data_IF_118972123848
#
_entry.id   IF_118972123848
#
_cell.length_a   1.000
_cell.length_b   1.000
_cell.length_c   1.000
_cell.angle_alpha   90.00
_cell.angle_beta   90.00
_cell.angle_gamma   90.00
#
_symmetry.space_group_name_H-M   'P 1'
#
loop_
_entity.id
_entity.type
_entity.pdbx_description
1 polymer ?
#
# COMPACT_ATOMS: atom_id res chain seq x y z
N UNK A 1 -59.08 4.40 -10.51
CA UNK A 1 -57.89 3.64 -11.31
C UNK A 1 -57.10 4.69 -11.42
N UNK A 2 -56.80 5.99 -11.46
CA UNK A 2 -55.83 7.25 -11.89
C UNK A 2 -54.94 6.94 -10.75
N UNK A 3 -55.39 7.23 -9.44
CA UNK A 3 -54.28 6.98 -8.73
C UNK A 3 -53.44 5.56 -8.07
N UNK A 4 -54.23 4.29 -8.44
CA UNK A 4 -53.82 3.50 -8.21
C UNK A 4 -52.53 3.23 -9.56
N UNK A 5 -52.05 3.88 -10.34
CA UNK A 5 -51.18 4.35 -11.36
C UNK A 5 -50.36 4.70 -10.85
N UNK A 6 -50.38 5.68 -10.03
CA UNK A 6 -49.30 6.91 -10.25
C UNK A 6 -48.49 6.20 -8.45
N UNK A 7 -49.39 5.05 -7.40
CA UNK A 7 -48.60 4.49 -6.31
C UNK A 7 -47.94 3.29 -6.88
N UNK A 8 -47.90 2.41 -8.08
CA UNK A 8 -47.38 1.22 -8.49
C UNK A 8 -46.31 2.74 -9.05
N UNK A 9 -45.84 3.38 -9.72
CA UNK A 9 -44.76 4.04 -10.09
C UNK A 9 -43.58 4.59 -8.78
N UNK A 10 -44.45 5.00 -8.22
CA UNK A 10 -43.69 5.61 -6.86
C UNK A 10 -43.01 4.51 -6.11
N UNK A 11 -43.43 3.14 -5.88
CA UNK A 11 -43.02 2.13 -4.99
C UNK A 11 -41.90 1.28 -5.84
N UNK A 12 -42.15 1.17 -7.40
CA UNK A 12 -41.23 0.44 -8.06
C UNK A 12 -39.87 1.26 -7.78
N UNK A 13 -39.70 2.84 -7.66
CA UNK A 13 -38.10 3.50 -7.85
C UNK A 13 -37.95 3.43 -5.84
N UNK A 14 -38.38 3.01 -5.02
CA UNK A 14 -38.02 2.49 -3.76
C UNK A 14 -37.76 1.53 -3.67
N UNK A 15 -38.03 0.39 -4.00
CA UNK A 15 -37.62 -1.00 -4.19
C UNK A 15 -36.53 -1.31 -4.85
N UNK A 16 -36.08 -0.25 -5.66
CA UNK A 16 -34.49 -0.68 -6.50
C UNK A 16 -33.31 0.24 -5.76
N UNK A 17 -33.45 1.09 -4.38
CA UNK A 17 -32.56 1.14 -3.94
C UNK A 17 -32.02 0.10 -2.56
N UNK A 18 -32.24 -1.12 -2.57
CA UNK A 18 -32.05 -1.91 -1.60
C UNK A 18 -31.05 -2.88 -1.95
N UNK A 19 -29.69 -3.26 -2.68
CA UNK A 19 -28.28 -3.54 -2.74
C UNK A 19 -27.81 -2.80 -3.77
N UNK A 20 -26.91 -1.55 -3.50
CA UNK A 20 -26.05 -1.90 -3.55
C UNK A 20 -24.89 -2.30 -2.48
N UNK A 21 -24.54 -3.29 -3.09
CA UNK A 21 -23.10 -3.85 -3.30
C UNK A 21 -21.88 -3.09 -3.92
N UNK A 22 -21.03 -2.59 -3.24
CA UNK A 22 -19.89 -2.19 -3.81
C UNK A 22 -19.54 -2.83 -4.82
N UNK A 23 -19.01 -2.45 -5.87
CA UNK A 23 -18.54 -3.53 -7.52
C UNK A 23 -17.11 -3.42 -6.89
N UNK A 24 -16.15 -4.05 -7.41
CA UNK A 24 -14.64 -4.39 -7.19
C UNK A 24 -14.41 -3.27 -8.11
N UNK A 25 -13.45 -2.40 -7.82
CA UNK A 25 -11.98 -1.54 -7.82
C UNK A 25 -11.61 -2.62 -8.91
N UNK A 26 -11.10 -1.41 -9.98
CA UNK A 26 -9.86 -2.44 -11.01
C UNK A 26 -9.35 -1.02 -11.73
N UNK A 27 -8.46 -0.78 -10.86
CA UNK A 27 -7.14 0.42 -11.11
C UNK A 27 -5.82 -0.33 -12.06
N UNK A 28 -6.05 0.36 -12.89
CA UNK A 28 -4.10 -0.05 -13.60
C UNK A 28 -4.23 -2.14 -14.08
N UNK A 29 -5.68 -2.75 -13.92
CA UNK A 29 -4.90 -4.17 -13.49
C UNK A 29 -5.31 -4.25 -12.20
N UNK A 30 -4.82 -3.98 -10.86
CA UNK A 30 -5.02 -4.27 -9.79
C UNK A 30 -6.85 -4.15 -9.44
N UNK A 31 -7.14 -5.53 -8.75
CA UNK A 31 -8.93 -5.66 -8.27
C UNK A 31 -8.67 -5.68 -7.26
N UNK A 32 -9.99 -5.12 -6.43
CA UNK A 32 -10.13 -5.32 -4.92
C UNK A 32 -11.31 -4.95 -4.73
N UNK A 33 -12.08 -5.66 -3.40
CA UNK A 33 -13.62 -5.48 -3.40
C UNK A 33 -13.20 -4.23 -2.12
N UNK A 34 -13.76 -3.02 -2.25
CA UNK A 34 -13.18 -1.71 -1.14
C UNK A 34 -14.73 -2.44 0.03
N UNK A 35 -15.13 -3.37 -0.26
CA UNK A 35 -16.33 -3.49 1.03
C UNK A 35 -16.10 -4.81 2.01
N UNK A 36 -14.73 -5.50 1.55
CA UNK A 36 -14.15 -6.56 1.46
C UNK A 36 -14.49 -7.02 3.46
N UNK A 37 -15.01 -8.15 3.50
CA UNK A 37 -15.20 -8.30 4.95
C UNK A 37 -14.62 -9.98 4.96
N UNK A 38 -13.71 -9.93 5.68
CA UNK A 38 -13.31 -11.08 5.63
C UNK A 38 -14.06 -12.56 6.33
N UNK A 39 -13.23 -13.79 6.63
CA UNK A 39 -13.98 -14.85 7.14
C UNK A 39 -14.46 -14.64 8.80
N UNK A 40 -14.51 -13.88 9.39
CA UNK A 40 -14.30 -13.70 11.01
C UNK A 40 -15.58 -12.01 10.88
N UNK A 41 -15.98 -11.77 9.78
CA UNK A 41 -17.06 -10.29 10.24
C UNK A 41 -16.13 -8.69 10.12
N UNK A 42 -14.54 -8.95 9.85
CA UNK A 42 -14.25 -7.61 9.95
C UNK A 42 -14.42 -7.29 9.12
N UNK A 43 -14.70 -5.76 8.41
CA UNK A 43 -14.62 -5.20 7.58
C UNK A 43 -13.05 -4.71 7.32
N UNK A 44 -12.73 -5.17 6.19
CA UNK A 44 -11.02 -4.47 5.65
C UNK A 44 -11.17 -4.20 4.50
N UNK A 45 -11.65 -2.95 3.56
CA UNK A 45 -11.32 -3.08 2.44
C UNK A 45 -10.44 -2.82 1.32
N UNK A 46 -8.67 -2.83 2.24
CA UNK A 46 -7.77 -3.08 1.27
C UNK A 46 -6.93 -3.69 2.49
N UNK A 47 -6.74 -4.58 1.87
CA UNK A 47 -5.91 -5.63 2.56
C UNK A 47 -4.84 -6.76 2.09
N UNK A 48 -3.43 -5.82 1.87
CA UNK A 48 -2.46 -6.55 0.98
C UNK A 48 -1.60 -7.24 1.95
N UNK A 49 -0.60 -8.53 1.19
CA UNK A 49 -0.01 -9.15 1.59
C UNK A 49 1.21 -9.22 1.42
N UNK A 50 2.60 -9.34 1.91
CA UNK A 50 3.93 -9.11 0.48
C UNK A 50 4.90 -9.57 1.03
N UNK A 51 5.83 -10.16 -0.07
CA UNK A 51 7.37 -10.53 0.57
C UNK A 51 8.59 -9.72 0.10
N UNK A 52 9.17 -9.30 0.89
CA UNK A 52 10.17 -8.72 0.56
C UNK A 52 11.79 -9.28 1.13
N UNK A 53 12.60 -8.39 0.36
CA UNK A 53 13.56 -8.17 1.44
C UNK A 53 14.43 -6.78 1.24
N UNK A 54 15.09 -6.39 2.75
CA UNK A 54 15.22 -5.26 2.33
C UNK A 54 16.73 -4.79 2.97
N UNK A 55 17.57 -3.85 3.35
CA UNK A 55 18.94 -3.91 3.86
C UNK A 55 19.49 -2.39 4.26
N UNK A 56 20.42 -2.46 4.75
CA UNK A 56 20.83 -1.10 4.96
C UNK A 56 22.22 -0.75 4.37
N UNK A 57 22.18 0.75 4.03
CA UNK A 57 22.98 1.52 3.43
C UNK A 57 23.82 2.69 4.04
N UNK A 58 24.96 3.39 3.40
CA UNK A 58 25.03 4.85 3.56
C UNK A 58 24.59 5.36 2.22
N UNK A 59 23.42 5.36 1.24
CA UNK A 59 22.78 5.69 0.28
C UNK A 59 21.50 6.11 0.68
N UNK A 60 20.79 7.24 1.58
CA UNK A 60 19.96 7.61 0.71
C UNK A 60 19.16 7.55 -0.59
N UNK A 61 18.57 6.13 -1.08
CA UNK A 61 17.66 6.34 -2.29
C UNK A 61 17.06 6.92 -2.98
N UNK A 62 17.11 7.46 -3.97
CA UNK A 62 15.94 8.79 -4.53
C UNK A 62 14.64 7.79 -5.01
N UNK A 63 13.39 8.50 -4.75
CA UNK A 63 12.46 8.03 -4.55
C UNK A 63 12.28 6.95 -6.10
N UNK A 64 11.49 6.02 -5.97
CA UNK A 64 11.35 5.13 -7.12
C UNK A 64 12.56 4.03 -7.92
N UNK A 65 13.76 4.06 -6.96
CA UNK A 65 15.31 3.49 -6.91
C UNK A 65 15.65 2.85 -6.19
N UNK A 66 16.46 2.23 -6.27
CA UNK A 66 16.98 0.73 -5.19
C UNK A 66 18.36 0.77 -5.92
N UNK A 67 19.14 1.23 -5.94
CA UNK A 67 20.44 1.74 -6.38
C UNK A 67 21.42 0.92 -5.64
N UNK A 68 21.34 1.47 -3.87
CA UNK A 68 21.84 1.33 -2.81
C UNK A 68 22.08 -0.38 -2.61
N UNK A 69 21.47 -0.97 -3.15
CA UNK A 69 21.22 -2.47 -3.27
C UNK A 69 22.41 -3.05 -3.75
N UNK A 70 23.59 -2.37 -4.81
CA UNK A 70 24.57 -2.54 -4.84
C UNK A 70 25.71 -2.49 -3.99
N UNK A 71 25.73 -1.50 -2.87
CA UNK A 71 26.49 -1.44 -2.13
C UNK A 71 25.79 -1.17 -0.60
N UNK A 72 25.33 -2.61 -0.05
CA UNK A 72 24.41 -2.73 1.15
C UNK A 72 25.76 -2.26 2.49
N UNK A 73 25.49 -2.49 3.84
CA UNK A 73 26.46 -2.53 4.60
C UNK A 73 25.85 -3.83 5.27
N UNK A 74 26.84 -4.07 6.22
CA UNK A 74 26.99 -5.21 7.56
C UNK A 74 25.77 -4.59 8.17
N UNK A 75 24.84 -5.42 8.82
CA UNK A 75 23.91 -5.32 10.15
C UNK A 75 24.49 -4.53 11.36
N UNK A 76 25.67 -5.51 11.54
CA UNK A 76 26.45 -5.42 12.23
C UNK A 76 27.43 -4.20 12.64
N UNK A 77 27.72 -3.47 11.30
CA UNK A 77 27.90 -2.09 11.21
C UNK A 77 26.78 -1.33 11.82
N UNK A 78 25.17 -1.07 11.39
CA UNK A 78 24.34 -0.37 11.61
C UNK A 78 24.41 -0.55 13.08
N UNK A 79 24.12 -1.67 13.75
CA UNK A 79 23.80 -2.16 15.20
C UNK A 79 25.28 -1.56 15.67
N UNK A 80 26.35 -1.02 15.50
CA UNK A 80 27.78 -1.26 16.53
C UNK A 80 27.58 0.60 16.22
N UNK A 81 27.08 1.49 15.75
CA UNK A 81 26.75 2.63 15.47
C UNK A 81 25.33 3.62 16.35
N UNK A 82 24.50 2.83 16.19
CA UNK A 82 23.73 2.78 17.51
C UNK A 82 24.16 2.85 18.84
N UNK A 83 23.91 3.96 19.46
CA UNK A 83 23.92 3.71 20.84
C UNK A 83 22.54 4.17 21.35
N UNK A 84 22.22 2.41 22.13
CA UNK A 84 21.19 2.83 22.79
C UNK A 84 20.52 3.69 23.87
N UNK A 85 21.94 3.78 24.42
CA UNK A 85 22.23 4.54 26.13
C UNK A 85 22.36 5.75 25.79
N UNK A 86 22.48 6.50 24.46
CA UNK A 86 22.43 7.63 24.30
C UNK A 86 21.22 8.58 24.26
N UNK A 87 20.59 10.06 25.13
CA UNK A 87 20.02 10.66 24.70
C UNK A 87 20.18 11.95 23.35
N UNK A 88 21.11 11.32 22.78
CA UNK A 88 21.61 11.79 22.16
C UNK A 88 20.56 11.70 20.41
N UNK A 89 19.80 12.87 20.06
CA UNK A 89 19.55 12.92 18.79
C UNK A 89 20.52 13.07 17.83
N UNK A 90 20.76 12.31 16.62
CA UNK A 90 21.79 12.39 15.64
C UNK A 90 21.98 11.40 14.46
N UNK A 91 21.76 11.37 13.43
CA UNK A 91 21.72 10.34 12.11
C UNK A 91 23.00 9.76 12.01
N UNK A 92 22.77 8.40 12.80
CA UNK A 92 24.09 7.35 12.15
C UNK A 92 24.56 7.69 10.88
N UNK A 93 23.77 8.27 9.77
CA UNK A 93 24.14 8.08 8.31
C UNK A 93 23.68 6.84 7.67
N UNK A 94 23.36 5.73 8.74
CA UNK A 94 22.44 4.89 7.60
C UNK A 94 20.98 4.96 7.41
N UNK A 95 20.86 4.19 5.88
CA UNK A 95 19.48 4.33 5.70
C UNK A 95 19.00 2.75 5.34
N UNK A 96 17.72 2.56 5.63
CA UNK A 96 16.84 1.67 5.12
C UNK A 96 16.12 1.38 4.09
N UNK A 97 16.52 0.67 3.06
CA UNK A 97 15.33 0.35 1.87
C UNK A 97 15.36 -1.24 1.50
N UNK A 98 14.34 -0.91 0.74
CA UNK A 98 13.76 -2.45 0.83
C UNK A 98 12.92 -2.57 -0.66
N UNK A 99 12.97 -4.26 -1.61
CA UNK A 99 11.80 -4.01 -2.83
C UNK A 99 11.10 -6.22 -2.35
N UNK A 100 10.21 -5.27 -3.20
CA UNK A 100 9.37 -7.01 -2.71
C UNK A 100 8.12 -6.94 -4.28
N UNK A 101 7.30 -8.03 -4.12
CA UNK A 101 5.63 -8.37 -4.65
C UNK A 101 4.75 -8.63 -3.33
N UNK A 102 3.76 -7.59 -3.43
CA UNK A 102 2.55 -8.04 -3.35
C UNK A 102 1.58 -9.45 -3.74
N UNK A 103 1.68 -10.36 -2.72
CA UNK A 103 1.34 -12.22 -3.33
C UNK A 103 -0.23 -11.71 -3.07
N UNK A 104 -0.90 -11.19 -2.53
CA UNK A 104 -2.46 -11.52 -2.36
C UNK A 104 -2.99 -9.87 -1.88
N UNK A 105 -4.14 -9.61 -2.32
CA UNK A 105 -4.90 -8.54 -1.96
C UNK A 105 -6.46 -9.23 -1.29
N UNK A 106 -6.99 -9.20 -0.14
CA UNK A 106 -8.05 -9.37 0.58
C UNK A 106 -8.33 -10.86 0.33
N UNK A 107 -9.30 -11.50 -0.46
CA UNK A 107 -9.05 -12.81 -0.32
C UNK A 107 -8.61 -13.58 -1.46
N UNK A 108 -7.56 -14.87 -1.11
CA UNK A 108 -6.71 -15.44 -1.37
C UNK A 108 -6.93 -16.15 -2.80
N UNK A 109 -8.76 -16.55 -3.26
CA UNK A 109 -9.21 -16.84 -4.28
C UNK A 109 -9.13 -15.71 -5.56
N UNK A 110 -9.25 -14.90 -5.19
CA UNK A 110 -9.31 -14.02 -6.43
C UNK A 110 -7.95 -13.71 -6.63
N UNK A 111 -7.72 -13.57 -8.20
CA UNK A 111 -6.47 -12.90 -8.98
C UNK A 111 -6.83 -11.90 -8.86
N UNK A 112 -6.34 -10.89 -7.88
CA UNK A 112 -6.19 -9.33 -8.10
C UNK A 112 -5.53 -9.19 -9.09
N UNK A 113 -4.37 -9.25 -9.72
CA UNK A 113 -3.43 -8.69 -10.91
C UNK A 113 -3.13 -9.79 -11.73
N UNK A 114 -4.20 -10.15 -13.15
CA UNK A 114 -4.20 -11.62 -13.74
C UNK A 114 -3.24 -11.39 -14.87
N UNK A 115 -3.17 -10.10 -15.35
CA UNK A 115 -2.26 -9.67 -16.62
C UNK A 115 -1.05 -8.76 -15.87
N UNK A 116 -1.15 -8.54 -14.85
CA UNK A 116 0.27 -7.84 -14.32
C UNK A 116 0.66 -8.39 -13.14
N UNK A 117 1.85 -7.57 -12.84
CA UNK A 117 2.52 -7.77 -11.56
C UNK A 117 2.49 -6.98 -10.61
N UNK A 118 2.36 -6.72 -8.98
CA UNK A 118 2.30 -5.70 -8.55
C UNK A 118 3.83 -5.49 -7.06
N UNK A 119 4.77 -5.14 -7.86
CA UNK A 119 6.06 -4.87 -7.01
C UNK A 119 5.81 -3.48 -5.83
N UNK A 120 6.48 -3.71 -5.54
CA UNK A 120 6.94 -2.12 -4.20
C UNK A 120 8.42 -2.06 -4.19
N UNK A 121 8.88 -0.89 -3.97
CA UNK A 121 9.55 -0.35 -3.13
C UNK A 121 9.65 0.98 -2.22
N UNK A 122 10.32 0.97 -1.35
CA UNK A 122 10.94 1.65 -0.06
C UNK A 122 12.37 1.92 0.28
N UNK A 123 12.46 3.55 0.88
CA UNK A 123 13.83 3.82 0.78
C UNK A 123 13.24 5.68 1.12
N UNK A 124 14.91 6.05 1.63
CA UNK A 124 15.16 7.17 2.30
C UNK A 124 14.33 7.04 3.68
N UNK A 125 14.68 6.08 4.12
CA UNK A 125 14.23 6.10 5.61
C UNK A 125 15.45 5.84 6.49
N UNK A 126 15.86 6.85 7.22
CA UNK A 126 17.28 7.67 8.26
C UNK A 126 17.25 6.61 9.77
N UNK A 127 18.15 6.13 9.92
CA UNK A 127 18.51 5.51 10.93
C UNK A 127 19.02 6.46 12.19
N UNK A 128 18.39 7.19 13.31
CA UNK A 128 18.93 7.42 14.21
C UNK A 128 20.20 6.70 15.36
N UNK A 129 20.79 7.47 16.01
CA UNK A 129 21.86 7.14 17.14
C UNK A 129 21.21 6.32 18.51
N UNK A 130 20.07 6.44 18.55
CA UNK A 130 19.00 5.58 19.45
C UNK A 130 18.23 4.47 19.23
N UNK A 131 18.47 4.18 18.11
CA UNK A 131 18.21 2.99 16.80
C UNK A 131 16.34 3.74 16.35
N UNK A 132 16.15 4.62 16.50
CA UNK A 132 14.63 4.85 15.84
C UNK A 132 15.43 5.68 14.21
N UNK A 133 13.74 5.29 14.22
CA UNK A 133 14.00 5.84 12.39
C UNK A 133 14.13 7.31 12.40
N UNK A 134 14.63 7.99 11.25
CA UNK A 134 14.26 9.52 11.20
C UNK A 134 13.62 9.52 9.63
N UNK A 135 12.88 10.29 9.71
CA UNK A 135 11.85 10.08 8.90
C UNK A 135 11.47 11.55 8.25
N UNK A 136 11.54 11.68 6.26
CA UNK A 136 12.11 12.83 5.89
C UNK A 136 10.63 12.97 4.91
N UNK A 137 10.90 13.96 4.14
CA UNK A 137 9.85 13.87 2.77
C UNK A 137 10.36 12.80 1.93
N UNK A 138 11.53 12.40 1.83
CA UNK A 138 12.66 11.17 1.29
C UNK A 138 12.39 10.28 1.62
N UNK A 139 12.04 10.42 3.00
CA UNK A 139 11.25 8.53 2.91
C UNK A 139 10.31 8.38 2.57
N UNK A 140 10.01 7.22 1.77
CA UNK A 140 9.18 6.95 0.59
C UNK A 140 8.75 5.48 0.54
N UNK A 141 7.80 5.44 -0.19
CA UNK A 141 7.06 3.88 -0.07
C UNK A 141 6.30 4.06 -1.65
N UNK A 142 6.55 3.30 -2.83
CA UNK A 142 6.04 3.24 -4.42
C UNK A 142 5.21 1.68 -4.59
N UNK A 143 4.76 1.51 -5.12
CA UNK A 143 3.92 0.58 -5.27
C UNK A 143 3.84 0.78 -7.28
N UNK A 144 4.50 -0.42 -7.62
CA UNK A 144 4.45 -0.51 -9.38
C UNK A 144 3.64 -1.48 -9.89
N UNK A 145 2.56 -0.64 -10.83
CA UNK A 145 2.25 -2.13 -11.76
C UNK A 145 2.38 -2.37 -12.84
N UNK A 146 3.14 -3.78 -13.08
CA UNK A 146 3.98 -3.69 -14.25
C UNK A 146 3.29 -4.93 -15.17
N UNK A 147 3.05 -5.39 -16.68
CA UNK A 147 2.74 -6.36 -17.44
C UNK A 147 3.35 -6.68 -17.66
N UNK A 148 4.75 -6.82 -17.85
CA UNK A 148 5.91 -7.52 -18.24
C UNK A 148 6.18 -9.02 -17.24
N UNK A 149 5.41 -8.92 -15.76
CA UNK A 149 5.49 -10.15 -14.61
C UNK A 149 6.80 -10.62 -14.74
N UNK A 150 8.18 -9.69 -14.96
CA UNK A 150 9.37 -10.00 -14.84
C UNK A 150 10.15 -10.49 -13.53
N UNK A 151 8.98 -10.15 -12.43
CA UNK A 151 9.86 -10.47 -11.12
C UNK A 151 9.61 -11.58 -10.48
N UNK A 152 10.22 -12.71 -10.37
CA UNK A 152 10.25 -14.07 -9.95
C UNK A 152 10.39 -14.48 -8.35
N UNK A 153 8.93 -13.42 -7.99
CA UNK A 153 8.65 -13.60 -6.73
C UNK A 153 9.71 -13.54 -5.30
N UNK A 154 11.48 -13.12 -5.64
CA UNK A 154 12.33 -13.47 -4.48
C UNK A 154 13.10 -12.37 -5.12
N UNK A 155 13.83 -11.73 -4.56
CA UNK A 155 14.95 -10.95 -4.38
C UNK A 155 16.35 -11.60 -4.09
N UNK A 156 16.75 -11.75 -5.19
CA UNK A 156 18.05 -12.61 -5.63
C UNK A 156 19.23 -12.13 -5.86
N UNK A 157 19.13 -11.05 -6.43
CA UNK A 157 20.19 -10.01 -7.42
C UNK A 157 19.86 -8.29 -7.22
N UNK A 158 21.02 -7.82 -7.34
CA UNK A 158 21.21 -6.01 -8.00
C UNK A 158 20.16 -6.00 -9.62
N UNK A 159 19.57 -7.04 -10.12
CA UNK A 159 19.03 -6.76 -11.36
C UNK A 159 17.84 -7.20 -11.05
N UNK A 160 17.75 -7.62 -9.82
CA UNK A 160 15.94 -7.45 -9.36
C UNK A 160 15.27 -6.08 -9.26
N UNK A 161 16.11 -5.38 -8.73
CA UNK A 161 15.80 -3.63 -7.93
C UNK A 161 15.39 -3.24 -9.59
N UNK A 162 15.63 -3.46 -10.57
CA UNK A 162 14.68 -2.91 -11.84
C UNK A 162 13.79 -3.58 -12.40
N UNK A 163 13.46 -4.78 -11.98
CA UNK A 163 12.03 -5.13 -12.21
C UNK A 163 11.26 -5.38 -11.48
N UNK A 164 11.68 -4.94 -9.77
CA UNK A 164 10.84 -4.32 -8.80
C UNK A 164 10.49 -2.80 -8.97
N UNK A 165 11.07 -1.97 -10.32
CA UNK A 165 10.65 -0.58 -10.12
C UNK A 165 10.51 -0.34 -11.75
N UNK A 166 10.71 -0.95 -12.60
CA UNK A 166 10.30 -0.59 -14.08
C UNK A 166 8.84 -0.67 -14.65
N UNK A 167 7.69 -1.13 -13.56
CA UNK A 167 6.10 -0.76 -14.13
C UNK A 167 5.79 0.60 -13.69
N UNK A 168 4.67 1.11 -13.51
CA UNK A 168 3.89 2.36 -13.55
C UNK A 168 3.60 2.85 -12.63
N UNK A 169 4.11 3.82 -11.84
CA UNK A 169 3.79 3.97 -10.62
C UNK A 169 1.66 3.84 -9.71
N UNK A 170 1.79 2.69 -9.13
CA UNK A 170 0.25 2.44 -8.91
C UNK A 170 -0.04 3.02 -8.29
N UNK A 171 0.71 3.52 -6.60
CA UNK A 171 0.65 3.95 -5.50
C UNK A 171 2.13 4.78 -5.39
N UNK A 172 1.95 6.23 -4.76
CA UNK A 172 2.90 7.09 -3.90
C UNK A 172 2.94 7.12 -2.88
N UNK A 173 3.77 6.98 -1.81
CA UNK A 173 3.39 7.87 -0.69
C UNK A 173 4.63 7.69 -0.06
N UNK A 174 4.63 8.66 1.76
CA UNK A 174 5.64 9.06 2.02
C UNK A 174 5.51 8.47 3.38
N UNK A 175 6.61 7.46 4.31
CA UNK A 175 6.63 7.59 5.90
C UNK A 175 6.10 8.99 6.72
N UNK A 176 5.40 8.71 7.48
CA UNK A 176 5.20 10.05 8.44
C UNK A 176 5.24 9.23 9.87
N UNK A 177 5.42 7.88 10.07
CA UNK A 177 5.95 6.79 11.25
C UNK A 177 6.60 5.56 11.17
N UNK A 178 7.17 5.32 11.83
CA UNK A 178 7.72 3.95 11.84
C UNK A 178 8.58 3.80 12.57
N UNK A 179 7.94 2.49 13.78
CA UNK A 179 8.43 2.35 14.91
C UNK A 179 8.48 0.64 15.48
N UNK A 180 9.70 0.10 15.48
CA UNK A 180 9.71 -0.87 15.80
C UNK A 180 8.74 -1.07 17.23
N UNK A 181 7.99 -2.46 17.05
CA UNK A 181 7.47 -2.98 18.35
C UNK A 181 8.29 -3.11 19.62
N UNK A 182 7.83 -3.08 20.67
CA UNK A 182 8.35 -3.17 22.15
C UNK A 182 9.24 -4.70 22.11
N UNK A 183 10.65 -4.36 22.31
CA UNK A 183 11.59 -5.59 22.66
C UNK A 183 12.16 -5.97 20.87
N UNK A 184 11.80 -5.37 19.51
CA UNK A 184 12.32 -5.87 18.50
C UNK A 184 13.32 -4.70 18.25
N UNK A 185 13.94 -5.39 17.53
CA UNK A 185 15.62 -4.32 17.15
C UNK A 185 15.55 -4.53 15.47
N UNK A 186 16.67 -3.66 15.29
CA UNK A 186 16.87 -3.38 13.67
C UNK A 186 17.47 -5.04 12.86
N UNK A 187 17.86 -5.43 13.53
CA UNK A 187 18.34 -7.06 12.95
C UNK A 187 17.20 -8.11 12.95
N UNK A 188 16.55 -8.09 13.76
CA UNK A 188 15.29 -8.52 14.13
C UNK A 188 13.92 -8.67 14.70
N UNK A 189 12.83 -7.99 14.17
CA UNK A 189 11.70 -7.19 14.76
C UNK A 189 10.45 -6.62 13.88
N UNK A 190 9.10 -6.74 14.29
CA UNK A 190 8.14 -5.88 13.44
C UNK A 190 8.22 -4.88 13.58
N UNK A 191 8.04 -4.35 12.88
CA UNK A 191 7.81 -2.41 12.32
C UNK A 191 6.25 -2.15 11.94
N UNK A 192 6.23 -1.21 12.63
CA UNK A 192 4.66 -0.61 12.03
C UNK A 192 4.82 0.76 11.56
N UNK A 193 4.38 0.89 10.84
CA UNK A 193 4.57 2.14 10.01
C UNK A 193 3.01 2.61 8.98
N UNK A 194 3.15 4.09 9.43
CA UNK A 194 2.24 4.94 8.75
C UNK A 194 2.84 5.84 7.27
N UNK A 195 1.83 5.46 6.23
CA UNK A 195 2.73 6.11 4.87
C UNK A 195 1.64 6.90 4.68
N UNK A 196 1.56 8.10 4.35
CA UNK A 196 0.45 8.99 3.87
C UNK A 196 1.13 8.88 1.90
N UNK A 197 -0.56 8.70 1.38
CA UNK A 197 -0.38 8.79 0.25
C UNK A 197 -0.35 9.97 -1.16
N UNK A 198 0.34 10.20 -1.89
CA UNK A 198 0.87 11.42 -2.35
C UNK A 198 0.41 11.89 -3.93
N UNK A 199 -0.07 10.41 -4.30
CA UNK A 199 -0.17 9.75 -5.94
C UNK A 199 -0.15 8.95 -5.94
N UNK A 200 0.29 8.47 -7.45
CA UNK A 200 -0.22 7.25 -7.94
C UNK A 200 -1.43 6.99 -8.84
N UNK A 201 -1.84 6.16 -9.54
CA UNK A 201 -2.98 5.56 -10.11
C UNK A 201 -4.09 5.70 -8.92
N UNK A 202 -3.97 4.60 -8.15
CA UNK A 202 -4.83 4.60 -7.28
C UNK A 202 -4.86 5.35 -6.11
N UNK A 203 -4.54 6.38 -6.21
CA UNK A 203 -4.68 7.56 -4.87
C UNK A 203 -5.66 8.31 -4.46
N UNK A 204 -6.78 8.27 -5.61
CA UNK A 204 -8.05 9.02 -4.92
C UNK A 204 -8.89 7.45 -4.59
N UNK A 205 -8.48 6.46 -4.29
CA UNK A 205 -9.27 5.34 -4.13
C UNK A 205 -9.55 5.27 -2.69
N UNK A 206 -8.33 6.01 -1.97
CA UNK A 206 -7.65 5.59 -0.32
C UNK A 206 -8.63 7.21 0.36
N UNK A 207 -9.53 6.57 1.38
CA UNK A 207 -9.72 7.89 2.24
C UNK A 207 -9.98 7.28 3.46
N UNK A 208 -9.56 7.80 4.89
CA UNK A 208 -7.96 8.55 4.35
C UNK A 208 -7.02 8.05 3.35
N UNK A 209 -6.06 9.10 2.91
CA UNK A 209 -4.50 9.14 2.64
C UNK A 209 -4.05 8.17 3.26
N UNK A 210 -3.92 7.45 3.57
CA UNK A 210 -2.91 7.06 5.05
C UNK A 210 -3.59 5.17 4.78
N UNK A 211 -2.27 4.87 4.55
CA UNK A 211 -2.23 3.47 4.62
C UNK A 211 -1.07 2.98 6.51
N UNK A 212 -1.59 1.55 6.51
CA UNK A 212 -0.49 1.21 7.80
C UNK A 212 -0.06 0.18 7.05
N UNK A 213 1.26 0.06 7.82
CA UNK A 213 1.85 -0.74 7.44
C UNK A 213 2.55 -1.47 8.42
N UNK A 214 3.00 -2.73 8.34
CA UNK A 214 3.55 -3.81 9.26
C UNK A 214 4.13 -4.87 8.44
N UNK A 215 6.07 -4.44 8.89
CA UNK A 215 6.50 -5.32 8.36
C UNK A 215 7.32 -6.20 9.24
N UNK A 216 8.27 -7.61 9.01
CA UNK A 216 8.91 -7.75 10.01
C UNK A 216 9.94 -8.59 8.77
N UNK A 217 11.34 -8.13 9.07
CA UNK A 217 12.44 -9.01 8.42
C UNK A 217 13.74 -9.25 9.63
N UNK A 218 14.21 -10.40 9.41
CA UNK A 218 15.34 -11.29 9.97
C UNK A 218 16.51 -10.95 9.14
N UNK A 219 17.61 -10.72 10.04
CA UNK A 219 19.10 -11.16 9.28
C UNK A 219 19.87 -12.17 10.06
N UNK A 220 19.80 -12.86 9.29
CA UNK A 220 20.64 -14.26 9.70
C UNK A 220 21.62 -14.09 10.53
N UNK A 221 22.70 -13.38 10.34
CA UNK A 221 23.84 -12.85 11.60
C UNK A 221 24.40 -11.21 11.58
N UNK A 222 25.44 -10.88 11.70
CA UNK A 222 25.96 -9.68 11.97
C UNK A 222 26.55 -9.68 11.18
N UNK A 223 26.89 -10.28 10.09
CA UNK A 223 27.45 -9.82 8.62
C UNK A 223 26.57 -9.74 7.57
N UNK A 224 24.97 -10.40 7.59
CA UNK A 224 24.19 -10.31 6.89
C UNK A 224 24.06 -8.56 6.43
N UNK A 225 23.94 -8.89 4.82
CA UNK A 225 24.14 -7.47 3.90
C UNK A 225 22.24 -7.49 3.77
N UNK A 226 21.67 -8.31 3.67
CA UNK A 226 20.24 -8.09 3.70
C UNK A 226 19.48 -9.38 4.10
N UNK A 227 18.24 -9.10 4.69
CA UNK A 227 17.40 -9.77 5.11
C UNK A 227 17.38 -11.34 4.71
N UNK A 228 17.09 -12.36 5.49
CA UNK A 228 16.87 -13.65 4.85
C UNK A 228 15.73 -14.30 4.82
N UNK A 229 14.69 -13.54 5.34
CA UNK A 229 12.83 -13.61 4.92
C UNK A 229 12.59 -12.19 5.75
N UNK A 230 11.80 -11.62 4.71
CA UNK A 230 11.13 -10.79 5.21
C UNK A 230 9.36 -10.65 4.84
N UNK A 231 8.52 -10.51 5.34
CA UNK A 231 6.92 -10.30 5.26
C UNK A 231 6.50 -9.12 5.50
N UNK A 232 5.39 -9.14 4.98
CA UNK A 232 4.69 -7.68 5.13
C UNK A 232 3.12 -7.79 5.36
N UNK A 233 1.94 -7.09 5.60
CA UNK A 233 0.62 -6.22 5.49
C UNK A 233 0.66 -5.11 5.13
N UNK A 234 0.05 -4.37 4.49
CA UNK A 234 -1.01 -3.23 4.26
C UNK A 234 -2.42 -2.82 4.30
N UNK A 235 -2.70 -2.38 5.56
CA UNK A 235 -4.07 -2.17 5.50
C UNK A 235 -4.71 -0.35 5.18
N UNK A 236 -5.44 -0.53 4.39
CA UNK A 236 -5.98 0.86 3.77
C UNK A 236 -7.67 0.74 4.31
N UNK A 237 -8.28 2.27 3.90
CA UNK A 237 -9.95 2.43 4.03
C UNK A 237 -9.74 2.40 2.33
N UNK A 238 -10.63 2.34 1.06
CA UNK A 238 -10.91 2.45 0.01
C UNK A 238 -12.46 3.12 -0.06
N UNK A 239 -12.32 4.07 -1.24
CA UNK A 239 -13.87 4.17 -1.20
C UNK A 239 -14.46 3.76 -2.90
N UNK A 240 -15.34 3.11 -2.84
CA UNK A 240 -16.17 2.42 -4.04
C UNK A 240 -16.16 3.68 -5.01
N UNK A 241 -15.88 3.68 -6.43
CA UNK A 241 -16.34 4.32 -7.39
C UNK A 241 -17.36 5.18 -7.30
N UNK A 242 -17.01 6.50 -7.98
CA UNK A 242 -18.33 7.62 -7.69
C UNK A 242 -19.58 7.27 -8.22
N UNK A 243 -19.83 6.24 -9.18
CA UNK A 243 -20.87 5.86 -9.80
C UNK A 243 -22.39 6.05 -9.22
N UNK A 244 -22.46 5.67 -7.96
CA UNK A 244 -23.52 6.10 -7.49
C UNK A 244 -24.16 7.63 -7.32
N UNK A 245 -22.88 8.43 -7.08
CA UNK A 245 -23.76 9.49 -7.08
C UNK A 245 -23.89 10.50 -8.74
N UNK A 246 -22.68 9.91 -9.42
CA UNK A 246 -23.45 10.44 -11.37
C UNK A 246 -24.65 9.59 -11.23
N UNK A 247 -25.25 8.43 -10.91
CA UNK A 247 -26.40 7.95 -10.82
C UNK A 247 -27.62 8.77 -10.49
N UNK A 248 -27.54 8.89 -9.24
CA UNK A 248 -28.30 9.89 -8.85
C UNK A 248 -28.35 11.27 -9.38
N UNK A 249 -27.52 11.84 -9.59
CA UNK A 249 -27.48 13.23 -10.74
C UNK A 249 -27.97 12.93 -11.53
N UNK A 250 -27.64 11.50 -12.39
CA UNK A 250 -28.96 11.76 -13.80
C UNK A 250 -30.10 11.27 -13.33
N UNK A 251 -30.44 10.37 -12.11
CA UNK A 251 -31.85 10.13 -11.89
C UNK A 251 -32.63 11.58 -11.37
N UNK A 252 -31.78 12.46 -10.68
CA UNK A 252 -32.73 13.72 -10.70
C UNK A 252 -32.60 14.71 -11.90
N UNK A 253 -31.66 14.69 -12.82
CA UNK A 253 -31.75 15.50 -14.01
C UNK A 253 -32.97 14.74 -14.50
N UNK A 254 -33.67 13.34 -14.81
CA UNK A 254 -34.63 12.56 -15.48
C UNK A 254 -35.55 13.30 -14.67
N UNK A 255 -35.93 12.94 -13.34
CA UNK A 255 -36.71 13.72 -12.54
C UNK A 255 -37.37 14.85 -12.98
N UNK A 256 -36.58 16.10 -13.29
CA UNK A 256 -36.19 17.56 -13.52
C UNK A 256 -36.97 17.71 -14.89
N UNK A 257 -36.60 16.76 -15.98
CA UNK A 257 -36.62 16.67 -17.69
C UNK A 257 -38.33 16.00 -17.68
N UNK A 258 -39.12 15.30 -16.52
CA UNK A 258 -40.43 14.61 -16.41
C UNK A 258 -41.24 15.85 -15.81
N UNK A 259 -40.50 16.60 -15.53
CA UNK A 259 -41.89 17.79 -14.13
C UNK A 259 -41.80 18.86 -15.79
N UNK A 260 -41.08 19.15 -16.02
CA UNK A 260 -41.19 20.21 -17.31
C UNK A 260 -41.94 19.51 -18.30
N UNK A 261 -42.24 18.54 -18.85
CA UNK A 261 -42.92 17.82 -19.83
C UNK A 261 -44.47 18.42 -19.33
N UNK A 262 -44.65 18.44 -17.99
CA UNK A 262 -45.97 18.55 -16.92
C UNK A 262 -46.36 20.16 -17.43
N UNK A 263 -45.96 20.93 -17.70
CA UNK A 263 -45.97 22.49 -17.57
C UNK A 263 -46.19 22.78 -18.86
#
# INVERSE_FOLDING_TARGET
>A
MKALKKVIIGTALVAATATSSAADLNIGGVTWDPDWINGFGNEMDFLAQSKFTQWYSTTSDVRGSLNSVSAPVAIGSVLGAVDASATDQGATGFFLSGGGHIDRINEPSRNFCQSCELTFAFGGIGIDLDGTFTLTTNSWLQVFVDEAINYDGSFDSVADAKTVTDGLVWLDATFTSAQLDQNDTLDNGLLTSIATINGGLAADRFDPNQIKITGNATFASLNSLYSTGANGQVAGNTVSEPGTIAMFGIALLGLASVYRRRA
#
